data_IF_904968710913
#
_entry.id   IF_904968710913
#
_cell.length_a   1.000
_cell.length_b   1.000
_cell.length_c   1.000
_cell.angle_alpha   90.00
_cell.angle_beta   90.00
_cell.angle_gamma   90.00
#
_symmetry.space_group_name_H-M   'P 1'
#
loop_
_entity.id
_entity.type
_entity.pdbx_description
1 polymer ?
#
# COMPACT_ATOMS: atom_id res chain seq x y z
N UNK A 1 -5.12 -3.29 -4.35
CA UNK A 1 -4.01 -3.45 -4.21
C UNK A 1 -3.64 -2.97 -2.67
N UNK A 2 -3.14 -4.01 -1.88
CA UNK A 2 -2.95 -2.86 -0.64
C UNK A 2 -1.84 -2.02 -0.40
N UNK A 3 -2.47 -0.69 -0.17
CA UNK A 3 -2.01 0.49 0.43
C UNK A 3 -1.09 0.50 1.57
N UNK A 4 -0.60 1.61 2.09
CA UNK A 4 -0.17 1.94 3.03
C UNK A 4 -1.46 1.30 4.74
N UNK A 5 -2.40 1.94 4.40
CA UNK A 5 -3.40 1.95 5.86
C UNK A 5 -4.02 0.47 5.57
N UNK A 6 -3.79 -0.64 4.35
CA UNK A 6 -4.21 -1.79 4.95
C UNK A 6 -3.19 -2.64 5.37
N UNK A 7 -1.49 -2.25 4.98
CA UNK A 7 -0.69 -3.08 5.05
C UNK A 7 -0.24 -2.80 6.72
N UNK A 8 -0.78 -1.16 7.23
CA UNK A 8 -0.32 -1.27 8.49
C UNK A 8 -1.26 -1.84 9.67
N UNK A 9 -2.78 -2.00 8.95
CA UNK A 9 -3.80 -2.71 9.59
C UNK A 9 -3.39 -4.30 9.59
N UNK A 10 -2.50 -4.72 8.63
CA UNK A 10 -1.81 -6.22 8.86
C UNK A 10 -1.36 -5.99 10.01
N UNK A 11 -0.06 -5.03 10.08
CA UNK A 11 0.66 -5.01 10.94
C UNK A 11 0.30 -4.90 12.54
N UNK A 12 -0.36 -4.02 12.68
CA UNK A 12 -1.29 -3.96 13.86
C UNK A 12 -2.05 -5.13 13.96
N UNK A 13 -2.64 -6.09 13.49
CA UNK A 13 -3.44 -7.43 13.62
C UNK A 13 -1.97 -8.41 14.30
N UNK A 14 -1.04 -8.58 13.42
CA UNK A 14 0.17 -9.63 13.34
C UNK A 14 0.72 -9.02 14.94
N UNK A 15 1.38 -8.32 14.80
CA UNK A 15 1.88 -7.88 15.91
C UNK A 15 1.37 -8.48 17.42
N UNK A 16 0.40 -7.92 17.95
CA UNK A 16 0.09 -8.81 19.36
C UNK A 16 0.16 -10.46 19.27
N UNK A 17 0.07 -11.21 18.23
CA UNK A 17 -0.23 -12.83 18.11
C UNK A 17 1.15 -13.51 17.89
N UNK A 18 2.39 -12.18 16.90
CA UNK A 18 3.77 -13.00 17.17
C UNK A 18 4.69 -12.22 17.47
N UNK A 19 4.91 -11.21 17.47
CA UNK A 19 5.98 -10.81 19.05
C UNK A 19 6.23 -11.84 20.06
N UNK A 20 7.05 -12.33 19.66
CA UNK A 20 7.69 -12.95 21.20
C UNK A 20 7.47 -14.65 21.12
N UNK A 21 7.44 -15.08 19.44
CA UNK A 21 7.08 -16.48 19.01
C UNK A 21 8.23 -17.02 18.49
N UNK A 22 8.44 -17.78 18.46
CA UNK A 22 9.90 -18.32 17.81
C UNK A 22 9.40 -19.30 16.46
N UNK A 23 10.27 -19.07 15.29
CA UNK A 23 10.12 -19.86 13.98
C UNK A 23 10.51 -21.08 14.43
N UNK A 24 9.74 -22.25 14.09
CA UNK A 24 10.11 -23.53 14.70
C UNK A 24 10.13 -24.18 13.15
N UNK A 25 9.54 -23.74 12.24
CA UNK A 25 10.04 -24.43 10.48
C UNK A 25 9.94 -23.31 9.67
N UNK A 26 10.31 -23.12 8.56
CA UNK A 26 9.73 -22.50 7.39
C UNK A 26 9.89 -23.40 6.22
N UNK A 27 8.67 -23.12 5.23
CA UNK A 27 7.96 -23.94 4.24
C UNK A 27 7.38 -23.28 3.06
N UNK A 28 8.19 -23.46 2.04
CA UNK A 28 7.85 -22.61 0.69
C UNK A 28 7.30 -23.50 -0.47
N UNK A 29 6.25 -23.00 -1.14
CA UNK A 29 5.43 -23.58 -2.01
C UNK A 29 6.59 -23.71 -3.59
N UNK A 30 6.09 -24.70 -4.40
CA UNK A 30 7.08 -24.91 -6.05
C UNK A 30 6.72 -23.17 -6.51
N UNK A 31 5.95 -22.84 -6.20
CA UNK A 31 5.34 -21.51 -6.99
C UNK A 31 5.94 -20.10 -6.40
N UNK A 32 6.61 -19.38 -7.61
CA UNK A 32 7.45 -18.53 -7.34
C UNK A 32 6.63 -17.07 -6.66
N UNK A 33 6.76 -16.35 -6.02
CA UNK A 33 6.42 -14.74 -6.18
C UNK A 33 6.91 -14.31 -6.64
N UNK A 34 7.25 -12.91 -6.92
CA UNK A 34 7.56 -12.26 -7.73
C UNK A 34 8.99 -11.58 -6.97
N UNK A 35 9.26 -11.52 -6.01
CA UNK A 35 10.40 -12.03 -5.15
C UNK A 35 10.20 -13.11 -4.44
N UNK A 36 10.81 -14.17 -4.37
CA UNK A 36 10.51 -15.26 -3.94
C UNK A 36 11.08 -15.66 -2.17
N UNK A 37 11.33 -16.10 -1.52
CA UNK A 37 11.44 -17.02 -0.44
C UNK A 37 12.43 -17.47 -1.38
N UNK A 38 13.86 -17.79 -0.45
CA UNK A 38 14.67 -18.66 -1.24
C UNK A 38 14.89 -19.77 -0.05
N UNK A 39 15.08 -21.06 -0.13
CA UNK A 39 15.43 -21.95 0.74
C UNK A 39 16.56 -22.24 1.51
N UNK A 40 17.66 -21.75 1.17
CA UNK A 40 18.43 -21.30 1.97
C UNK A 40 18.75 -20.32 3.07
N UNK A 41 17.55 -19.61 2.84
CA UNK A 41 17.36 -18.54 4.23
C UNK A 41 16.40 -19.00 5.37
N UNK A 42 16.00 -20.75 5.19
CA UNK A 42 15.28 -21.31 5.91
C UNK A 42 16.35 -21.50 7.31
N UNK A 43 17.31 -22.21 7.13
CA UNK A 43 18.69 -21.88 8.64
C UNK A 43 18.55 -21.15 9.17
N UNK A 44 18.80 -19.63 8.48
CA UNK A 44 18.95 -18.30 9.04
C UNK A 44 17.77 -17.86 9.90
N UNK A 45 16.61 -18.35 9.62
CA UNK A 45 15.17 -18.18 10.12
C UNK A 45 14.39 -18.78 11.07
N UNK A 46 14.58 -20.01 11.10
CA UNK A 46 14.64 -21.18 12.25
C UNK A 46 15.29 -21.19 13.19
N UNK A 47 14.69 -21.10 14.55
CA UNK A 47 15.06 -20.39 16.22
C UNK A 47 15.16 -19.05 16.31
N UNK A 48 14.86 -18.61 15.25
CA UNK A 48 14.36 -17.17 15.61
C UNK A 48 13.26 -16.31 16.33
N UNK A 49 13.57 -15.48 17.35
CA UNK A 49 12.38 -15.46 18.38
C UNK A 49 12.13 -13.61 17.66
N UNK A 50 10.87 -13.37 16.83
CA UNK A 50 10.09 -12.42 16.95
C UNK A 50 10.24 -11.40 17.27
N UNK A 51 11.02 -10.24 17.35
CA UNK A 51 11.11 -9.23 18.24
C UNK A 51 10.23 -7.93 17.87
N UNK A 52 9.94 -7.82 16.96
CA UNK A 52 9.12 -6.65 16.52
C UNK A 52 8.32 -6.79 15.35
N UNK A 53 6.80 -6.87 15.12
CA UNK A 53 6.55 -5.94 13.53
C UNK A 53 6.05 -4.61 13.23
N UNK A 54 6.58 -4.05 12.07
CA UNK A 54 6.49 -2.83 11.51
C UNK A 54 6.00 -2.29 10.05
N UNK A 55 5.91 -1.43 9.88
CA UNK A 55 5.43 -1.00 8.76
C UNK A 55 6.73 0.01 8.20
N UNK A 56 7.02 -0.23 6.77
CA UNK A 56 7.76 0.95 5.81
C UNK A 56 6.87 0.41 4.59
N UNK A 57 6.24 1.99 4.66
CA UNK A 57 5.55 2.31 2.87
C UNK A 57 4.82 1.12 3.16
N UNK A 58 4.47 0.11 1.63
CA UNK A 58 3.88 -1.01 1.90
C UNK A 58 4.33 -2.15 1.93
N UNK A 59 5.84 -2.27 3.09
CA UNK A 59 6.15 -3.08 3.29
C UNK A 59 5.97 -3.39 4.80
N UNK A 60 5.57 -4.78 5.38
CA UNK A 60 5.73 -5.32 6.27
C UNK A 60 7.10 -6.14 6.84
N UNK A 61 7.84 -5.41 7.83
CA UNK A 61 9.22 -6.02 8.24
C UNK A 61 9.35 -6.25 9.61
N UNK A 62 9.72 -7.66 9.96
CA UNK A 62 9.61 -8.18 10.90
C UNK A 62 11.15 -8.31 11.54
N UNK A 63 11.41 -7.39 12.53
CA UNK A 63 12.94 -7.97 13.41
C UNK A 63 12.81 -9.55 14.11
N UNK A 64 14.05 -10.00 13.67
CA UNK A 64 13.96 -11.37 14.43
C UNK A 64 15.31 -11.33 15.46
N UNK A 65 15.24 -12.00 16.23
CA UNK A 65 16.85 -12.37 17.33
C UNK A 65 17.02 -13.89 16.80
N UNK A 66 18.02 -13.93 16.80
CA UNK A 66 19.13 -15.29 16.90
C UNK A 66 19.84 -15.13 17.58
N UNK A 67 20.75 -16.13 18.08
CA UNK A 67 21.63 -16.10 18.64
C UNK A 67 22.85 -15.56 18.57
N UNK A 68 23.17 -15.04 17.13
CA UNK A 68 24.24 -14.27 16.98
C UNK A 68 24.07 -13.29 15.90
N UNK A 69 22.69 -13.30 15.76
CA UNK A 69 22.24 -11.86 14.42
C UNK A 69 20.75 -11.20 14.56
N UNK A 70 21.17 -10.17 14.48
CA UNK A 70 19.57 -9.60 14.38
C UNK A 70 18.79 -9.51 12.73
N UNK A 71 18.07 -10.47 12.50
CA UNK A 71 18.31 -10.88 11.00
C UNK A 71 16.34 -10.38 10.68
N UNK A 72 16.19 -9.90 9.58
CA UNK A 72 14.70 -8.98 9.34
C UNK A 72 14.26 -9.79 8.44
N UNK A 73 12.95 -10.07 8.39
CA UNK A 73 12.04 -10.24 6.86
C UNK A 73 11.00 -9.06 6.01
N UNK A 74 11.12 -9.24 5.30
CA UNK A 74 10.47 -7.70 4.86
C UNK A 74 9.43 -9.11 3.43
N UNK A 75 8.12 -8.24 3.92
CA UNK A 75 7.06 -8.82 3.04
C UNK A 75 6.80 -7.81 2.76
N UNK A 76 5.80 -7.73 1.25
CA UNK A 76 4.87 -7.45 0.49
C UNK A 76 3.99 -7.88 -0.32
N UNK A 77 2.74 -7.32 0.24
CA UNK A 77 1.60 -8.09 -0.35
C UNK A 77 1.16 -7.86 -1.32
N UNK A 78 1.70 -7.46 -2.43
CA UNK A 78 1.29 -7.13 -3.91
C UNK A 78 -0.09 -7.10 -4.20
N UNK A 79 -1.20 -7.00 -4.97
CA UNK A 79 -2.33 -6.99 -5.07
C UNK A 79 -3.32 -7.74 -4.51
N UNK A 80 -3.13 -8.78 -3.95
CA UNK A 80 -4.00 -9.90 -3.42
C UNK A 80 -3.61 -10.71 -2.34
N UNK A 81 -2.13 -10.36 -2.04
CA UNK A 81 -1.44 -11.14 -0.73
C UNK A 81 -2.30 -11.06 0.37
N UNK A 82 -2.21 -11.93 1.08
CA UNK A 82 -2.68 -12.33 2.99
C UNK A 82 -1.67 -12.43 3.48
N UNK A 83 -1.67 -12.01 4.44
CA UNK A 83 -0.67 -13.02 5.33
C UNK A 83 -0.87 -12.45 6.95
N UNK A 84 -1.61 -13.67 7.27
CA UNK A 84 -2.49 -14.56 8.93
C UNK A 84 -1.63 -15.32 9.30
N UNK A 85 -2.05 -15.45 10.59
CA UNK A 85 -1.54 -16.59 11.70
C UNK A 85 -3.24 -17.13 12.05
N UNK A 86 -2.73 -18.78 11.81
CA UNK A 86 -4.11 -19.36 12.11
C UNK A 86 -3.35 -20.79 12.55
N UNK A 87 -4.27 -21.38 13.24
CA UNK A 87 -3.54 -22.83 13.79
C UNK A 87 -2.97 -23.51 12.93
N UNK A 88 -2.13 -24.42 13.27
CA UNK A 88 -1.23 -25.20 12.19
C UNK A 88 -2.15 -26.50 11.65
N UNK A 89 -3.25 -26.64 12.37
CA UNK A 89 -4.50 -27.80 11.57
C UNK A 89 -4.98 -27.78 11.14
N UNK A 90 -5.57 -25.90 10.70
CA UNK A 90 -6.56 -25.18 9.84
C UNK A 90 -5.74 -26.10 8.59
N UNK A 91 -7.02 -26.18 7.71
CA UNK A 91 -6.40 -26.91 6.06
C UNK A 91 -5.71 -25.41 5.45
N UNK A 92 -5.26 -25.73 4.93
CA UNK A 92 -3.89 -24.75 3.66
C UNK A 92 -4.92 -24.90 2.64
N UNK A 93 -5.61 -23.29 2.56
CA UNK A 93 -5.91 -22.81 1.39
C UNK A 93 -4.80 -22.92 -0.08
N UNK A 94 -5.39 -22.99 -1.42
CA UNK A 94 -5.03 -22.49 -2.11
C UNK A 94 -3.94 -21.38 -2.41
N UNK A 95 -2.88 -21.34 -2.83
CA UNK A 95 -1.94 -19.94 -3.40
C UNK A 95 -1.31 -19.77 -1.96
N UNK A 96 -0.72 -20.67 -1.24
CA UNK A 96 -0.10 -20.09 -0.30
C UNK A 96 1.20 -20.84 -0.56
N UNK A 97 2.20 -19.58 -0.44
CA UNK A 97 3.65 -19.63 -1.42
C UNK A 97 5.16 -19.55 0.01
N UNK A 98 4.45 -19.09 1.37
CA UNK A 98 5.29 -19.33 2.22
C UNK A 98 4.78 -19.59 3.59
N UNK A 99 5.11 -20.35 4.59
CA UNK A 99 4.73 -20.49 5.40
C UNK A 99 5.74 -20.92 6.63
N UNK A 100 5.38 -19.96 7.50
CA UNK A 100 6.39 -20.07 8.85
C UNK A 100 5.98 -20.78 9.70
N UNK A 101 6.11 -21.72 10.47
CA UNK A 101 5.26 -22.43 11.46
C UNK A 101 5.55 -22.09 13.09
N UNK A 102 5.18 -21.72 13.86
CA UNK A 102 5.36 -20.90 15.24
C UNK A 102 5.56 -21.86 15.93
N UNK A 103 5.99 -21.60 17.72
CA UNK A 103 5.81 -22.26 18.49
C UNK A 103 4.39 -21.92 18.65
N UNK A 104 4.04 -22.98 19.74
CA UNK A 104 2.07 -22.90 20.11
C UNK A 104 1.25 -23.24 19.10
N UNK A 105 2.13 -24.15 18.16
CA UNK A 105 1.04 -24.69 17.00
C UNK A 105 0.36 -23.85 16.00
N UNK A 106 0.84 -22.59 16.01
CA UNK A 106 0.38 -21.97 14.93
C UNK A 106 1.24 -21.71 13.67
N UNK A 107 0.92 -21.09 12.30
CA UNK A 107 1.51 -20.60 11.39
C UNK A 107 1.25 -19.24 10.72
N UNK A 108 2.39 -18.62 10.39
CA UNK A 108 2.00 -17.55 9.70
C UNK A 108 2.17 -17.70 8.17
N UNK A 109 0.63 -17.35 7.64
CA UNK A 109 0.92 -18.34 6.01
C UNK A 109 0.71 -16.77 5.19
N UNK A 110 1.54 -16.92 3.89
CA UNK A 110 1.67 -15.73 3.12
C UNK A 110 0.52 -16.48 2.11
N UNK A 111 -0.44 -16.12 1.92
CA UNK A 111 -1.49 -16.44 0.47
C UNK A 111 -1.66 -15.41 -0.48
N UNK A 112 -1.09 -16.36 -1.44
CA UNK A 112 -1.12 -14.33 -2.91
C UNK A 112 -1.82 -15.50 -4.17
N UNK A 113 -2.83 -15.51 -4.63
CA UNK A 113 -2.92 -16.47 -5.87
C UNK A 113 -2.25 -15.63 -7.10
N UNK A 114 -2.37 -14.22 -6.99
CA UNK A 114 -1.63 -13.63 -7.97
C UNK A 114 0.05 -13.69 -8.54
N UNK A 115 0.21 -13.79 -7.20
CA UNK A 115 1.95 -14.00 -7.05
C UNK A 115 2.77 -12.52 -7.58
N UNK A 116 1.92 -11.60 -7.06
CA UNK A 116 3.12 -10.21 -6.99
C UNK A 116 3.31 -9.90 -5.90
N UNK A 117 3.39 -10.50 -4.77
CA UNK A 117 3.95 -10.64 -3.67
C UNK A 117 5.22 -10.59 -3.26
N UNK A 118 6.07 -10.58 -2.19
CA UNK A 118 7.53 -11.01 -1.87
C UNK A 118 7.64 -11.20 -0.65
N UNK A 119 8.45 -12.30 -0.26
CA UNK A 119 8.82 -12.94 1.10
C UNK A 119 10.62 -12.65 1.06
N UNK A 120 11.15 -11.91 1.63
CA UNK A 120 12.47 -11.85 1.91
C UNK A 120 13.45 -11.81 3.41
N UNK A 121 14.18 -12.37 3.31
CA UNK A 121 15.11 -12.43 4.49
C UNK A 121 16.76 -11.32 4.19
N UNK A 122 16.85 -10.57 5.50
CA UNK A 122 17.81 -9.96 5.53
C UNK A 122 18.99 -10.13 6.76
N UNK A 123 20.04 -10.13 6.58
CA UNK A 123 20.85 -10.75 7.33
C UNK A 123 20.89 -10.02 9.06
N UNK A 124 20.72 -8.32 8.76
CA UNK A 124 20.95 -7.17 9.67
C UNK A 124 20.04 -6.05 9.20
N UNK A 125 19.56 -5.47 9.66
CA UNK A 125 18.95 -3.73 9.81
C UNK A 125 19.87 -3.37 8.70
N UNK A 126 20.91 -2.57 8.48
CA UNK A 126 21.57 -2.20 7.57
C UNK A 126 21.66 -2.51 5.82
N UNK A 127 21.40 -4.18 5.78
CA UNK A 127 21.43 -4.37 5.04
C UNK A 127 20.30 -4.53 4.07
N UNK A 128 19.00 -3.84 4.97
CA UNK A 128 17.44 -3.89 4.75
C UNK A 128 17.66 -2.61 4.31
N UNK A 129 17.79 -1.53 5.27
CA UNK A 129 17.81 0.12 5.12
C UNK A 129 18.60 0.55 3.75
N UNK A 130 19.83 0.10 3.40
CA UNK A 130 20.44 0.39 2.34
C UNK A 130 19.24 -0.09 0.75
N UNK A 131 19.12 -1.56 0.63
CA UNK A 131 17.73 -1.86 -0.52
C UNK A 131 16.55 -0.76 -0.38
N UNK A 132 15.98 0.07 0.86
CA UNK A 132 14.78 0.34 1.06
C UNK A 132 14.91 2.09 0.68
N UNK A 133 16.22 2.34 1.45
CA UNK A 133 16.47 3.86 0.92
C UNK A 133 16.35 4.07 -0.45
N UNK A 134 17.19 3.08 -1.36
CA UNK A 134 17.44 3.33 -3.10
C UNK A 134 15.69 2.60 -3.42
N UNK A 135 15.11 2.39 -2.97
CA UNK A 135 13.42 2.66 -3.97
C UNK A 135 12.12 3.19 -2.88
N UNK A 136 12.86 3.68 -2.07
CA UNK A 136 11.48 4.54 -1.07
C UNK A 136 11.85 5.82 -0.40
N UNK A 137 10.74 6.87 -0.45
CA UNK A 137 10.96 8.43 0.02
C UNK A 137 10.94 8.07 1.26
N UNK A 138 10.55 9.35 1.75
CA UNK A 138 10.16 9.17 3.17
C UNK A 138 8.59 9.02 3.51
N UNK A 139 7.94 8.67 4.57
CA UNK A 139 6.42 8.48 5.21
C UNK A 139 5.95 9.27 4.85
N UNK A 140 4.48 9.39 4.90
CA UNK A 140 3.99 10.45 4.64
C UNK A 140 3.24 11.41 6.08
N UNK A 141 3.73 10.70 7.15
CA UNK A 141 3.66 11.07 8.09
C UNK A 141 4.67 12.09 9.17
N UNK A 142 4.18 13.62 9.21
CA UNK A 142 5.20 14.27 9.78
C UNK A 142 6.15 14.68 7.98
N UNK A 143 6.01 14.20 6.97
CA UNK A 143 6.88 14.83 5.62
C UNK A 143 7.00 16.23 6.27
N UNK A 144 8.20 16.53 5.59
CA UNK A 144 8.92 17.70 5.67
C UNK A 144 8.13 18.26 4.58
N UNK A 145 7.74 19.91 4.88
CA UNK A 145 7.00 20.78 4.04
C UNK A 145 7.66 20.93 3.03
N UNK A 146 9.40 21.47 3.42
CA UNK A 146 10.07 22.01 2.19
C UNK A 146 10.55 20.89 1.36
N UNK A 147 10.98 19.71 1.66
CA UNK A 147 10.99 18.73 0.73
C UNK A 147 10.10 18.48 -0.21
N UNK A 148 8.87 18.39 0.21
CA UNK A 148 7.45 18.09 -0.17
C UNK A 148 7.22 18.63 -1.28
N UNK A 149 7.30 20.50 -1.26
CA UNK A 149 7.02 21.53 -2.07
C UNK A 149 8.01 21.33 -3.26
N UNK A 150 9.61 21.30 -2.69
CA UNK A 150 11.22 21.31 -3.51
C UNK A 150 10.36 19.66 -4.58
N UNK A 151 10.24 18.75 -4.23
CA UNK A 151 10.20 17.17 -4.96
C UNK A 151 8.82 17.94 -5.99
N UNK A 152 7.78 17.97 -5.21
CA UNK A 152 6.54 18.41 -6.23
C UNK A 152 6.55 19.45 -7.30
N UNK A 153 6.42 20.54 -6.90
CA UNK A 153 7.49 21.76 -7.78
C UNK A 153 8.47 21.67 -8.82
N UNK A 154 9.46 20.99 -8.15
CA UNK A 154 10.21 20.67 -9.30
C UNK A 154 10.14 19.61 -9.82
N UNK A 155 9.05 19.44 -10.88
CA UNK A 155 8.74 18.44 -11.64
C UNK A 155 7.35 18.86 -12.53
N UNK A 156 7.54 18.44 -14.08
CA UNK A 156 6.74 18.70 -15.32
C UNK A 156 5.53 17.41 -14.94
N UNK A 157 5.50 16.58 -14.14
CA UNK A 157 5.13 15.34 -13.93
C UNK A 157 3.39 15.39 -13.43
N UNK A 158 2.48 15.12 -13.71
CA UNK A 158 0.94 15.42 -13.07
C UNK A 158 1.04 14.86 -11.43
N UNK A 159 0.37 15.20 -10.63
CA UNK A 159 -0.03 15.47 -9.62
C UNK A 159 -0.47 13.80 -9.02
N UNK A 160 -1.14 13.07 -9.93
CA UNK A 160 -0.69 11.58 -9.89
C UNK A 160 0.12 10.86 -9.72
N UNK A 161 0.65 10.89 -10.71
CA UNK A 161 2.25 10.04 -10.79
C UNK A 161 3.15 10.72 -10.09
N UNK A 162 3.44 11.74 -8.94
CA UNK A 162 3.68 12.35 -8.20
C UNK A 162 3.40 11.34 -6.98
N UNK A 163 2.05 11.55 -6.46
CA UNK A 163 2.05 10.67 -5.35
C UNK A 163 2.02 9.40 -5.25
N UNK A 164 2.00 8.41 -6.99
CA UNK A 164 2.05 7.34 -7.18
C UNK A 164 3.96 6.75 -6.74
N UNK A 165 4.59 7.92 -7.21
CA UNK A 165 5.90 7.72 -7.10
C UNK A 165 6.75 7.16 -5.77
N UNK A 166 6.75 5.98 -4.86
CA UNK A 166 7.31 5.50 -3.79
C UNK A 166 8.80 5.87 -3.36
N UNK A 167 9.39 6.78 -4.03
CA UNK A 167 10.68 7.28 -3.97
C UNK A 167 10.52 8.89 -3.90
N UNK A 168 9.12 9.06 -3.75
CA UNK A 168 8.28 10.80 -3.50
C UNK A 168 8.03 10.59 -2.01
N UNK A 169 7.15 9.85 -1.95
CA UNK A 169 6.31 9.34 -1.21
C UNK A 169 5.81 8.05 -0.66
N UNK A 170 6.39 7.39 0.24
CA UNK A 170 5.85 5.82 0.33
C UNK A 170 4.73 5.51 0.98
N UNK A 171 4.09 4.14 0.34
CA UNK A 171 2.76 4.22 0.74
C UNK A 171 1.75 4.29 0.17
N UNK A 172 1.70 5.76 -0.38
CA UNK A 172 0.43 6.17 -0.84
C UNK A 172 0.04 5.58 -2.37
N UNK A 173 -1.05 4.90 -2.85
CA UNK A 173 -1.06 4.05 -4.01
C UNK A 173 -2.80 5.20 -4.80
N UNK A 174 -3.10 4.31 -5.37
CA UNK A 174 -4.19 4.40 -6.69
C UNK A 174 -5.39 5.17 -5.59
N UNK A 175 -5.47 4.59 -4.49
CA UNK A 175 -7.12 5.12 -3.87
C UNK A 175 -6.91 6.05 -2.92
N UNK A 176 -5.48 6.42 -2.25
CA UNK A 176 -5.61 7.29 -1.62
C UNK A 176 -4.56 8.41 -2.14
N UNK A 177 -4.25 8.28 -3.38
CA UNK A 177 -3.53 10.00 -4.10
C UNK A 177 -5.03 10.08 -4.48
N UNK A 178 -6.33 9.57 -5.03
CA UNK A 178 -7.34 10.08 -5.38
C UNK A 178 -7.98 10.69 -4.84
N UNK A 179 -8.13 9.83 -3.29
CA UNK A 179 -8.58 10.95 -2.17
C UNK A 179 -8.48 12.31 -1.74
N UNK A 180 -6.95 11.89 -1.53
CA UNK A 180 -6.37 13.32 -1.37
C UNK A 180 -5.90 14.20 -2.02
N UNK A 181 -6.10 13.72 -3.40
CA UNK A 181 -5.97 15.61 -4.29
C UNK A 181 -7.63 15.60 -4.07
N UNK A 182 -8.84 14.98 -4.37
CA UNK A 182 -10.31 15.95 -3.58
C UNK A 182 -9.89 16.45 -2.79
N UNK A 183 -9.74 15.86 -1.19
CA UNK A 183 -9.52 16.91 -0.75
C UNK A 183 -8.63 17.80 -0.45
N UNK A 184 -7.52 17.68 -1.26
CA UNK A 184 -7.00 18.97 -1.60
C UNK A 184 -7.11 20.01 -2.56
N UNK A 185 -8.69 19.38 -3.46
CA UNK A 185 -8.87 20.37 -3.73
C UNK A 185 -7.96 20.25 -5.60
N UNK A 186 -7.12 19.87 -5.67
CA UNK A 186 -6.12 19.64 -6.94
C UNK A 186 -6.82 18.67 -7.74
N UNK A 187 -6.79 19.37 -9.44
CA UNK A 187 -6.81 18.21 -10.15
C UNK A 187 -5.59 17.28 -10.28
N UNK A 188 -6.29 15.88 -10.59
CA UNK A 188 -4.63 14.82 -10.64
C UNK A 188 -3.51 15.23 -11.74
N UNK A 189 -4.37 15.48 -13.06
CA UNK A 189 -3.73 15.72 -14.07
C UNK A 189 -2.25 17.10 -14.29
N UNK A 190 -3.04 18.14 -13.00
CA UNK A 190 -2.04 19.17 -13.08
C UNK A 190 -0.84 19.00 -12.94
N UNK A 191 -0.06 19.88 -13.39
CA UNK A 191 1.36 19.78 -13.25
C UNK A 191 2.45 19.81 -12.05
N UNK A 192 3.29 19.46 -11.30
CA UNK A 192 3.71 19.97 -9.84
C UNK A 192 4.39 21.13 -10.02
N UNK A 193 4.66 21.67 -10.88
CA UNK A 193 5.49 22.53 -11.15
C UNK A 193 4.67 23.83 -11.19
N UNK A 194 3.15 23.70 -11.46
CA UNK A 194 2.26 24.93 -11.28
C UNK A 194 1.22 25.11 -10.20
N UNK A 195 1.94 24.41 -9.28
CA UNK A 195 1.18 24.15 -8.03
C UNK A 195 1.94 25.22 -7.22
N UNK A 196 1.42 25.86 -6.26
CA UNK A 196 1.74 27.03 -5.31
C UNK A 196 2.30 26.41 -3.41
N UNK A 197 3.02 27.12 -3.19
CA UNK A 197 3.68 26.46 -1.68
C UNK A 197 2.45 26.06 -0.79
N UNK A 198 1.48 26.98 -0.85
CA UNK A 198 0.20 26.77 -0.39
C UNK A 198 -0.26 25.36 -0.42
N UNK A 199 -0.60 25.45 -1.72
CA UNK A 199 -1.09 24.52 -2.45
C UNK A 199 -0.80 22.66 -1.83
N UNK A 200 0.57 22.72 -2.30
CA UNK A 200 1.75 21.88 -1.27
C UNK A 200 1.50 21.30 -0.27
N UNK A 201 1.66 22.39 0.51
CA UNK A 201 0.90 22.53 1.96
C UNK A 201 -0.43 21.55 2.21
N UNK A 202 -1.49 22.25 1.66
CA UNK A 202 -2.59 21.60 1.89
C UNK A 202 -2.65 19.86 1.33
N UNK A 203 -2.18 19.69 0.06
CA UNK A 203 -1.80 18.27 -0.32
C UNK A 203 -1.12 17.39 0.38
N UNK A 204 0.09 17.84 1.26
CA UNK A 204 0.59 17.21 2.68
C UNK A 204 -0.01 16.87 3.46
N UNK A 205 -1.20 18.08 4.10
CA UNK A 205 -2.11 17.16 4.77
C UNK A 205 -3.19 16.68 4.54
N UNK A 206 -3.84 16.74 3.51
CA UNK A 206 -4.77 15.78 3.17
C UNK A 206 -3.93 14.43 3.09
N UNK A 207 -3.24 14.32 2.60
CA UNK A 207 -2.40 12.60 2.23
C UNK A 207 -2.44 12.55 3.67
N UNK A 208 -1.77 13.08 4.42
CA UNK A 208 -1.55 12.66 6.39
C UNK A 208 -3.50 12.24 6.74
N UNK A 209 -3.83 13.04 6.83
CA UNK A 209 -5.15 12.78 6.79
C UNK A 209 -6.11 11.54 6.22
N UNK A 210 -6.17 11.70 5.13
CA UNK A 210 -7.19 10.73 4.67
C UNK A 210 -6.43 9.47 4.85
N UNK A 211 -5.29 9.03 4.88
CA UNK A 211 -4.54 8.13 5.41
C UNK A 211 -4.80 7.63 6.95
N UNK A 212 -4.71 8.90 8.25
CA UNK A 212 -5.11 8.35 9.02
C UNK A 212 -6.30 7.83 9.45
N UNK A 213 -7.48 8.34 8.60
CA UNK A 213 -8.84 8.12 8.50
C UNK A 213 -8.73 6.73 8.33
N UNK A 214 -8.13 6.60 6.92
CA UNK A 214 -8.22 5.11 6.48
C UNK A 214 -7.60 3.99 7.25
N UNK A 215 -6.80 4.12 8.48
CA UNK A 215 -5.59 3.20 9.22
C UNK A 215 -6.78 3.07 10.48
N UNK A 216 -7.88 4.24 11.00
CA UNK A 216 -8.58 4.14 11.85
C UNK A 216 -9.83 3.12 11.27
N UNK A 217 -10.39 3.16 10.24
CA UNK A 217 -11.01 2.48 9.79
C UNK A 217 -11.16 1.23 9.12
N UNK A 218 -9.59 0.59 9.37
CA UNK A 218 -8.69 -0.58 8.72
C UNK A 218 -8.54 -0.91 7.64
N UNK A 219 -8.58 0.35 6.51
CA UNK A 219 -8.10 -0.17 5.22
C UNK A 219 -9.39 -0.20 4.31
N UNK A 220 -9.21 -0.21 3.54
CA UNK A 220 -10.39 -0.75 2.11
C UNK A 220 -10.30 -2.27 1.99
N UNK A 221 -11.60 -2.78 1.92
CA UNK A 221 -11.48 -3.98 1.24
C UNK A 221 -12.49 -3.95 0.14
N UNK A 222 -11.92 -3.57 -1.14
CA UNK A 222 -12.78 -3.63 -2.30
C UNK A 222 -12.75 -5.09 -2.99
N UNK A 223 -12.01 -5.80 -2.49
CA UNK A 223 -11.91 -7.41 -3.07
C UNK A 223 -11.00 -8.46 -2.16
N UNK A 224 -9.95 -8.37 -2.22
CA UNK A 224 -9.45 -9.71 -1.63
C UNK A 224 -9.00 -9.30 -0.38
N UNK A 225 -8.68 -7.96 -0.21
CA UNK A 225 -8.25 -7.82 1.23
C UNK A 225 -8.64 -8.11 1.95
N UNK A 226 -8.12 -8.63 3.37
CA UNK A 226 -8.70 -8.67 5.01
C UNK A 226 -7.51 -8.75 5.50
N UNK A 227 -7.50 -8.33 6.61
CA UNK A 227 -6.30 -7.88 7.79
C UNK A 227 -5.87 -8.97 8.37
N UNK A 228 -4.31 -8.85 8.89
CA UNK A 228 -4.14 -9.93 9.43
C UNK A 228 -4.77 -10.84 10.27
N UNK A 229 -5.73 -10.65 11.07
CA UNK A 229 -6.86 -10.96 12.06
C UNK A 229 -7.87 -11.41 10.86
N UNK A 230 -8.33 -11.39 10.00
CA UNK A 230 -9.13 -11.92 8.77
C UNK A 230 -10.50 -10.73 8.40
N UNK A 231 -10.34 -9.92 9.52
CA UNK A 231 -11.23 -8.85 9.39
C UNK A 231 -10.80 -8.19 8.27
N UNK A 232 -12.26 -7.56 8.00
CA UNK A 232 -12.50 -6.66 6.65
C UNK A 232 -12.10 -5.00 6.96
N UNK A 233 -11.52 -4.40 5.99
CA UNK A 233 -11.68 -2.70 6.36
C UNK A 233 -12.95 -2.54 6.06
N UNK A 234 -13.24 -1.45 6.80
CA UNK A 234 -14.42 0.14 6.10
C UNK A 234 -14.36 1.00 5.51
N UNK A 235 -13.01 1.78 4.83
CA UNK A 235 -13.05 2.70 4.54
C UNK A 235 -13.66 2.94 3.09
N UNK A 236 -13.54 1.94 2.34
CA UNK A 236 -14.84 2.07 1.38
C UNK A 236 -15.92 2.35 1.49
N UNK A 237 -16.46 2.64 2.41
CA UNK A 237 -18.12 3.46 2.43
C UNK A 237 -17.51 4.66 2.64
N UNK A 238 -15.99 5.33 2.93
CA UNK A 238 -15.97 6.89 3.16
C UNK A 238 -15.35 7.61 1.67
N UNK A 239 -15.12 6.76 0.65
CA UNK A 239 -15.08 7.40 -0.53
C UNK A 239 -15.44 8.39 -1.17
N UNK A 240 -14.83 9.39 -1.33
CA UNK A 240 -15.28 10.91 -1.37
C UNK A 240 -15.20 10.76 -3.10
N UNK A 241 -14.19 9.98 -4.37
CA UNK A 241 -14.15 9.84 -5.62
C UNK A 241 -13.83 8.76 -5.94
N UNK A 242 -13.02 7.71 -4.90
CA UNK A 242 -12.75 6.78 -5.32
C UNK A 242 -13.71 5.62 -6.52
N UNK A 243 -13.79 5.24 -7.44
CA UNK A 243 -14.95 3.96 -7.67
C UNK A 243 -16.07 4.77 -7.99
N UNK A 244 -16.54 6.26 -8.35
CA UNK A 244 -17.36 6.59 -8.10
C UNK A 244 -17.69 7.79 -9.14
N UNK A 245 -17.47 6.59 -10.15
CA UNK A 245 -17.04 8.10 -11.59
C UNK A 245 -19.00 7.75 -11.87
N UNK A 246 -19.43 8.29 -12.48
CA UNK A 246 -20.88 9.04 -12.81
C UNK A 246 -21.90 9.40 -11.55
N UNK A 247 -21.25 8.71 -10.75
CA UNK A 247 -22.41 9.42 -9.19
C UNK A 247 -22.28 10.88 -8.76
N UNK A 248 -22.71 11.58 -8.19
CA UNK A 248 -22.81 12.86 -7.49
C UNK A 248 -21.69 13.00 -7.08
N UNK A 249 -20.80 14.51 -6.55
CA UNK A 249 -20.29 14.55 -5.69
C UNK A 249 -20.86 14.80 -4.16
N UNK A 250 -20.34 14.62 -3.24
CA UNK A 250 -21.14 14.85 -1.91
C UNK A 250 -20.52 16.47 -1.60
N UNK A 251 -19.71 17.21 -2.18
CA UNK A 251 -19.25 18.72 -1.81
C UNK A 251 -20.10 19.36 -2.91
N UNK A 252 -20.31 19.17 -4.09
CA UNK A 252 -20.92 20.36 -4.84
C UNK A 252 -21.62 19.76 -5.98
N UNK A 253 -22.46 18.65 -6.28
CA UNK A 253 -23.50 17.90 -6.55
C UNK A 253 -23.14 17.77 -7.99
N UNK A 254 -22.15 18.37 -8.69
CA UNK A 254 -21.04 18.11 -9.92
C UNK A 254 -21.34 16.24 -9.73
N UNK A 255 -21.10 15.92 -11.21
CA UNK A 255 -20.68 14.53 -11.65
C UNK A 255 -19.26 14.21 -11.01
N UNK A 256 -18.73 12.75 -10.77
CA UNK A 256 -17.42 12.45 -10.70
C UNK A 256 -16.79 11.88 -11.83
N UNK A 257 -16.16 12.79 -12.49
CA UNK A 257 -15.21 11.88 -13.84
C UNK A 257 -13.89 10.88 -13.24
N UNK A 258 -13.81 10.46 -14.58
CA UNK A 258 -12.76 9.76 -14.38
C UNK A 258 -11.60 9.63 -15.48
N UNK A 259 -10.28 10.06 -15.65
CA UNK A 259 -9.68 9.69 -16.67
C UNK A 259 -8.25 8.99 -16.24
N UNK A 260 -7.42 8.85 -17.50
CA UNK A 260 -6.00 7.77 -17.27
C UNK A 260 -4.88 8.99 -17.19
N UNK A 261 -4.61 8.47 -16.00
CA UNK A 261 -3.33 9.56 -15.16
C UNK A 261 -2.38 8.14 -15.27
N UNK A 262 -0.74 8.51 -15.29
CA UNK A 262 0.05 7.76 -14.97
C UNK A 262 -0.01 6.06 -15.02
N UNK A 263 -0.86 5.71 -16.29
CA UNK A 263 -1.12 4.43 -16.38
C UNK A 263 -2.37 4.52 -15.64
N UNK A 264 -2.86 4.60 -14.67
CA UNK A 264 -4.14 4.34 -14.02
C UNK A 264 -5.20 5.38 -13.81
N UNK A 265 -6.06 4.51 -13.77
CA UNK A 265 -7.49 5.04 -13.72
C UNK A 265 -7.57 6.03 -12.61
N UNK A 266 -7.62 7.57 -12.58
CA UNK A 266 -8.20 8.65 -11.16
C UNK A 266 -9.11 8.53 -11.18
N UNK A 267 -10.03 9.31 -10.22
CA UNK A 267 -11.46 9.64 -10.30
C UNK A 267 -11.41 10.91 -9.63
N UNK A 268 -12.38 12.05 -10.02
CA UNK A 268 -12.20 13.71 -9.55
C UNK A 268 -13.33 13.82 -10.01
N UNK A 269 -13.20 15.13 -9.04
CA UNK A 269 -14.79 16.14 -9.06
C UNK A 269 -13.86 16.92 -9.83
N UNK A 270 -14.64 17.39 -11.56
CA UNK A 270 -14.43 18.35 -12.20
C UNK A 270 -14.09 20.09 -11.99
N UNK A 271 -15.75 20.15 -10.74
CA UNK A 271 -15.79 21.61 -10.70
C UNK A 271 -15.06 21.56 -9.02
N UNK A 272 -14.70 20.48 -8.28
CA UNK A 272 -14.31 20.90 -7.21
C UNK A 272 -12.22 20.81 -7.54
N UNK A 273 -12.27 20.58 -8.35
CA UNK A 273 -10.66 20.11 -8.35
C UNK A 273 -10.21 20.33 -10.05
N UNK A 274 -10.24 21.83 -10.12
CA UNK A 274 -9.99 22.86 -11.06
C UNK A 274 -8.44 22.17 -11.74
N UNK A 275 -8.32 22.82 -12.36
CA UNK A 275 -7.26 22.38 -13.37
C UNK A 275 -6.11 23.35 -13.47
N UNK A 276 -6.03 24.50 -12.99
CA UNK A 276 -5.45 25.76 -12.69
C UNK A 276 -5.66 26.43 -14.10
N UNK A 277 -5.20 27.57 -14.16
CA UNK A 277 -5.36 28.15 -15.66
C UNK A 277 -4.19 27.80 -16.33
N UNK A 278 -4.34 27.03 -17.39
CA UNK A 278 -3.36 26.07 -18.18
C UNK A 278 -4.26 24.90 -19.02
N UNK A 279 -4.51 25.45 -19.83
CA UNK A 279 -5.07 24.92 -20.94
C UNK A 279 -5.89 23.49 -20.26
N UNK A 280 -7.25 23.77 -21.25
CA UNK A 280 -8.26 22.14 -21.07
C UNK A 280 -7.70 21.07 -22.09
N UNK A 281 -7.50 20.46 -21.63
CA UNK A 281 -6.76 18.21 -22.20
C UNK A 281 -8.50 18.64 -23.13
N UNK A 282 -8.45 18.15 -23.93
CA UNK A 282 -9.26 17.54 -24.43
C UNK A 282 -9.95 16.04 -23.75
N UNK A 283 -10.89 15.93 -23.39
CA UNK A 283 -11.32 14.54 -23.28
C UNK A 283 -11.50 13.83 -23.91
N UNK A 284 -10.65 12.29 -24.17
CA UNK A 284 -10.76 11.71 -24.82
C UNK A 284 -11.91 10.68 -24.13
N UNK A 285 -13.10 10.66 -24.92
CA UNK A 285 -13.79 9.82 -24.71
C UNK A 285 -13.95 8.41 -24.81
N UNK A 286 -13.83 7.32 -23.56
CA UNK A 286 -13.57 6.24 -23.23
C UNK A 286 -14.36 5.21 -24.16
N UNK A 287 -13.67 4.24 -25.24
CA UNK A 287 -14.87 3.23 -26.04
C UNK A 287 -15.62 2.98 -25.29
N UNK A 288 -16.85 2.59 -25.36
CA UNK A 288 -17.77 1.87 -25.18
C UNK A 288 -17.42 0.11 -25.17
N UNK A 289 -17.50 -0.49 -23.92
CA UNK A 289 -17.58 -1.99 -24.46
C UNK A 289 -18.43 -2.79 -25.40
N UNK A 290 -17.83 -3.60 -26.07
CA UNK A 290 -19.19 -4.21 -26.63
C UNK A 290 -20.49 -5.02 -25.76
N UNK A 291 -21.26 -4.48 -26.32
CA UNK A 291 -22.44 -5.37 -25.87
C UNK A 291 -22.41 -6.61 -26.26
N UNK A 292 -22.39 -7.65 -25.48
CA UNK A 292 -22.66 -9.34 -25.72
C UNK A 292 -23.90 -9.51 -26.30
N UNK A 293 -24.35 -9.40 -27.54
CA UNK A 293 -25.67 -9.97 -27.95
C UNK A 293 -25.76 -11.58 -27.76
N UNK A 294 -27.12 -12.02 -27.25
CA UNK A 294 -27.38 -12.78 -26.66
C UNK A 294 -26.94 -14.11 -27.78
#
# INVERSE_FOLDING_TARGET
>A
MPELPEVETVVRDLRPLLVGRTITSVRQSRHKLRRPWKPAWNANAIDSRVESVRRRGKWILIDLASQSSSPLLRVHLGMSGQFTIVPATLAEPDHVHVVFALDGGNELRLRDPRRFGAAEYFPDRAALETEMNADLGPEPFGLNADYFRSVVRGTARNLKAVLLDQKIVAGVGNIYADEALFRAKLHPGRAGKSVTNAECDHLREAIEAVLLRAIESRGSTIRDYVGGSGLRGGFQNEFAVYGRTDERCSVCEGTIACARFAGRTSHYCPQCQSQGIGKKVKSTKTPRAPTSRS
#
